data_IF_103484848449
#
_entry.id   IF_103484848449
#
_cell.length_a   1.000
_cell.length_b   1.000
_cell.length_c   1.000
_cell.angle_alpha   90.00
_cell.angle_beta   90.00
_cell.angle_gamma   90.00
#
_symmetry.space_group_name_H-M   'P 1'
#
loop_
_entity.id
_entity.type
_entity.pdbx_description
1 polymer ?
#
# COMPACT_ATOMS: atom_id res chain seq x y z
N UNK A 1 -15.05 15.33 -4.76
CA UNK A 1 -14.29 14.75 -6.28
C UNK A 1 -14.02 13.66 -6.52
N UNK A 2 -14.30 13.40 -7.57
CA UNK A 2 -14.68 11.63 -8.10
C UNK A 2 -13.46 11.50 -8.20
N UNK A 3 -13.17 10.07 -7.86
CA UNK A 3 -11.79 9.36 -7.12
C UNK A 3 -12.33 8.01 -8.05
N UNK A 4 -11.32 7.76 -8.52
CA UNK A 4 -11.17 6.43 -9.54
C UNK A 4 -10.63 5.41 -8.45
N UNK A 5 -10.35 4.29 -8.21
CA UNK A 5 -9.64 3.32 -7.85
C UNK A 5 -9.16 2.26 -8.15
N UNK A 6 -8.01 1.86 -8.82
CA UNK A 6 -7.84 0.44 -9.55
C UNK A 6 -7.29 0.01 -8.95
N UNK A 7 -7.26 -1.65 -8.51
CA UNK A 7 -6.89 -2.32 -7.83
C UNK A 7 -6.05 -3.09 -9.03
N UNK A 8 -4.46 -3.51 -8.53
CA UNK A 8 -3.45 -4.33 -9.53
C UNK A 8 -3.18 -5.29 -8.09
N UNK A 9 -3.79 -6.30 -8.55
CA UNK A 9 -3.19 -7.95 -7.85
C UNK A 9 -2.51 -8.95 -8.56
N UNK A 10 -1.42 -9.44 -7.91
CA UNK A 10 -0.31 -10.30 -8.34
C UNK A 10 0.38 -10.73 -7.76
N UNK A 11 1.49 -11.68 -7.89
CA UNK A 11 2.68 -12.01 -7.34
C UNK A 11 4.00 -11.47 -8.34
N UNK A 12 4.76 -11.50 -7.35
CA UNK A 12 6.31 -11.02 -8.45
C UNK A 12 6.49 -11.68 -9.53
N UNK A 13 6.64 -10.71 -10.31
CA UNK A 13 6.74 -11.19 -11.49
C UNK A 13 5.84 -11.32 -12.88
N UNK A 14 4.38 -10.76 -12.04
CA UNK A 14 3.22 -10.92 -12.67
C UNK A 14 2.85 -9.53 -13.81
N UNK A 15 3.98 -8.50 -13.74
CA UNK A 15 3.64 -7.85 -14.51
C UNK A 15 2.87 -6.71 -14.14
N UNK A 16 2.99 -6.16 -12.61
CA UNK A 16 1.84 -5.60 -12.02
C UNK A 16 3.03 -3.91 -11.89
N UNK A 17 3.73 -4.30 -11.55
CA UNK A 17 4.86 -2.94 -11.84
C UNK A 17 4.84 -2.17 -13.47
N UNK A 18 5.05 -2.83 -14.77
CA UNK A 18 5.30 -2.31 -15.39
C UNK A 18 3.84 -1.77 -16.07
N UNK A 19 2.78 -2.41 -15.15
CA UNK A 19 1.13 -2.11 -15.57
C UNK A 19 1.27 -0.16 -14.69
N UNK A 20 1.46 -0.49 -13.28
CA UNK A 20 1.50 0.89 -12.80
C UNK A 20 2.41 2.02 -13.34
N UNK A 21 3.84 1.58 -13.66
CA UNK A 21 4.53 2.95 -14.27
C UNK A 21 4.05 3.09 -15.68
N UNK A 22 3.15 2.58 -16.93
CA UNK A 22 1.95 2.89 -17.76
C UNK A 22 1.53 3.36 -17.51
N UNK A 23 0.40 3.08 -16.46
CA UNK A 23 -0.60 4.62 -16.11
C UNK A 23 -0.07 5.53 -15.05
N UNK A 24 0.72 5.61 -14.78
CA UNK A 24 1.40 6.72 -14.29
C UNK A 24 2.03 7.94 -15.32
N UNK A 25 2.69 7.32 -16.82
CA UNK A 25 2.73 7.83 -17.57
C UNK A 25 1.47 8.52 -18.45
N UNK A 26 0.58 7.58 -18.37
CA UNK A 26 -0.25 7.99 -18.95
C UNK A 26 -1.18 9.46 -18.19
N UNK A 27 -1.63 9.14 -17.14
CA UNK A 27 -2.28 10.40 -16.25
C UNK A 27 -1.03 10.96 -15.69
N UNK A 28 -0.20 11.22 -15.58
CA UNK A 28 1.24 12.28 -14.75
C UNK A 28 0.75 12.17 -13.89
N UNK A 29 0.80 13.29 -12.57
CA UNK A 29 0.84 13.64 -11.48
C UNK A 29 -1.01 13.40 -11.28
N UNK A 30 -1.89 13.07 -11.39
CA UNK A 30 -3.28 12.82 -11.12
C UNK A 30 -3.38 11.55 -10.62
N UNK A 31 -2.42 10.95 -10.08
CA UNK A 31 -2.22 9.67 -9.91
C UNK A 31 -1.15 9.03 -8.38
N UNK A 32 -2.23 8.80 -7.64
CA UNK A 32 -1.61 8.11 -6.25
C UNK A 32 -1.55 6.52 -6.22
N UNK A 33 -0.38 5.93 -5.62
CA UNK A 33 0.01 4.57 -6.19
C UNK A 33 -0.28 4.30 -3.97
N UNK A 34 -0.89 3.48 -3.44
CA UNK A 34 -1.34 2.57 -2.73
C UNK A 34 -0.58 1.35 -2.28
N UNK A 35 0.40 0.85 -1.26
CA UNK A 35 0.68 -0.83 -1.78
C UNK A 35 0.20 -1.12 -0.91
N UNK A 36 -0.60 -2.47 -0.97
CA UNK A 36 -1.19 -2.92 0.32
C UNK A 36 -0.46 -4.14 1.12
N UNK A 37 0.68 -4.06 0.99
CA UNK A 37 2.24 -4.86 1.75
C UNK A 37 2.55 -4.20 2.52
N UNK A 38 2.51 -2.85 2.45
CA UNK A 38 3.04 -1.47 3.18
C UNK A 38 2.08 -1.50 4.64
N UNK A 39 1.23 -2.01 4.52
CA UNK A 39 0.20 -2.33 6.15
C UNK A 39 0.00 -3.77 6.62
N UNK A 40 1.11 -4.14 6.59
CA UNK A 40 1.62 -5.01 7.33
C UNK A 40 1.76 -4.57 8.51
N UNK A 41 1.01 -5.79 10.05
CA UNK A 41 0.93 -4.68 10.93
C UNK A 41 2.26 -5.06 11.80
N UNK A 42 2.31 -4.14 12.53
CA UNK A 42 3.37 -4.57 13.58
C UNK A 42 3.41 -4.94 14.51
N UNK A 43 5.10 -6.21 14.76
CA UNK A 43 5.33 -7.14 15.35
C UNK A 43 5.81 -7.16 16.60
N UNK A 44 5.43 -7.53 17.46
CA UNK A 44 6.25 -7.48 19.00
C UNK A 44 7.30 -8.83 19.27
N UNK A 45 7.36 -9.60 18.21
CA UNK A 45 8.22 -10.61 18.58
C UNK A 45 9.66 -10.46 17.52
N UNK A 46 10.61 -11.08 17.69
CA UNK A 46 11.84 -11.15 17.76
C UNK A 46 12.12 -11.57 16.28
N UNK A 47 12.99 -10.68 15.62
CA UNK A 47 13.11 -10.91 13.97
C UNK A 47 12.94 -11.97 13.67
N UNK A 48 13.53 -13.43 14.42
CA UNK A 48 13.41 -14.49 14.25
C UNK A 48 12.18 -15.44 13.73
N UNK A 49 11.38 -14.92 14.79
CA UNK A 49 9.88 -15.48 14.94
C UNK A 49 9.66 -14.36 13.32
N UNK A 50 9.46 -13.34 13.34
CA UNK A 50 9.12 -12.66 12.53
C UNK A 50 9.44 -13.16 10.71
N UNK A 51 10.68 -13.35 10.62
CA UNK A 51 10.73 -14.26 9.09
C UNK A 51 10.28 -15.26 8.77
N UNK A 52 9.34 -16.58 10.05
CA UNK A 52 8.54 -17.28 9.80
C UNK A 52 6.77 -16.94 9.89
N UNK A 53 6.74 -16.01 10.13
CA UNK A 53 5.38 -15.33 9.66
C UNK A 53 4.98 -15.49 8.14
N UNK A 54 3.85 -15.78 8.26
CA UNK A 54 2.89 -16.07 7.00
C UNK A 54 2.32 -14.93 6.77
N UNK A 55 3.09 -14.09 6.12
CA UNK A 55 2.70 -13.28 4.89
C UNK A 55 1.31 -12.93 4.02
N UNK A 56 1.20 -13.94 3.73
CA UNK A 56 0.00 -14.62 2.75
C UNK A 56 -1.42 -14.46 3.47
N UNK A 57 -1.06 -14.23 4.75
CA UNK A 57 -2.69 -14.31 5.62
C UNK A 57 -3.28 -13.29 6.10
N UNK A 58 -4.72 -12.99 5.72
CA UNK A 58 -5.50 -11.83 5.71
C UNK A 58 -4.81 -10.95 7.31
N UNK A 59 -4.84 -11.92 8.27
CA UNK A 59 -4.69 -11.54 9.57
C UNK A 59 -3.09 -10.58 9.26
N UNK A 60 -2.29 -10.72 8.74
CA UNK A 60 -1.25 -10.06 8.76
C UNK A 60 -1.41 -8.68 8.63
N UNK A 61 -2.61 -8.13 7.44
CA UNK A 61 -2.45 -6.60 7.42
C UNK A 61 -3.40 -5.95 8.50
N UNK A 62 -3.01 -4.79 8.63
CA UNK A 62 -4.30 -3.42 8.99
C UNK A 62 -5.40 -3.37 8.08
N UNK A 63 -5.81 -4.15 7.17
CA UNK A 63 -6.94 -3.72 6.48
C UNK A 63 -7.84 -2.51 6.52
N UNK A 64 -8.21 -2.58 8.16
CA UNK A 64 -8.92 -1.66 8.42
C UNK A 64 -8.43 0.01 8.51
N UNK A 65 -7.21 0.24 8.77
CA UNK A 65 -6.43 1.02 8.46
C UNK A 65 -6.42 1.70 6.79
N UNK A 66 -6.18 0.16 6.13
CA UNK A 66 -6.34 0.88 4.35
C UNK A 66 -7.44 1.37 4.36
N UNK A 67 -8.92 0.59 4.21
CA UNK A 67 -10.10 1.14 4.07
C UNK A 67 -10.46 2.52 4.90
N UNK A 68 -9.58 2.95 5.74
CA UNK A 68 -10.29 4.40 6.26
C UNK A 68 -9.27 5.48 5.61
N UNK A 69 -7.97 4.95 5.39
CA UNK A 69 -7.07 6.17 4.41
C UNK A 69 -7.41 5.69 2.78
N UNK A 70 -8.25 4.83 2.37
CA UNK A 70 -8.50 4.74 1.16
C UNK A 70 -9.90 5.77 0.99
N UNK A 71 -10.92 5.80 2.19
CA UNK A 71 -11.65 6.69 1.99
C UNK A 71 -11.63 7.84 2.45
N UNK A 72 -10.43 8.40 3.09
CA UNK A 72 -9.67 9.95 3.27
C UNK A 72 -9.38 10.48 2.09
N UNK A 73 -8.45 9.56 1.16
CA UNK A 73 -8.33 9.77 -0.37
C UNK A 73 -9.27 10.18 -1.25
N UNK A 74 -10.17 9.53 -0.95
CA UNK A 74 -11.61 9.99 -1.26
C UNK A 74 -12.02 11.03 -1.24
N UNK A 75 -12.25 11.15 -0.09
CA UNK A 75 -12.55 12.89 0.67
C UNK A 75 -11.60 13.95 -0.17
N UNK A 76 -10.71 13.55 -0.46
CA UNK A 76 -9.53 14.76 -0.97
C UNK A 76 -8.75 14.98 0.30
N UNK A 77 -9.00 14.35 0.95
CA UNK A 77 -8.04 14.44 2.07
C UNK A 77 -6.54 13.22 1.95
N UNK A 78 -5.14 14.27 2.10
CA UNK A 78 -3.72 12.64 2.46
C UNK A 78 -3.80 12.62 3.37
N UNK A 79 -3.21 11.68 3.21
CA UNK A 79 -2.75 10.29 4.19
C UNK A 79 -1.62 9.99 4.48
N UNK A 80 -0.68 9.60 5.41
CA UNK A 80 0.33 8.94 5.69
C UNK A 80 0.49 7.27 5.86
N UNK A 81 0.66 7.04 4.75
CA UNK A 81 0.67 5.58 4.51
C UNK A 81 2.03 4.94 5.19
N UNK A 82 1.75 3.81 5.85
CA UNK A 82 2.64 3.11 6.85
C UNK A 82 3.80 2.41 5.95
N UNK A 83 4.99 2.31 6.32
CA UNK A 83 6.02 2.29 5.60
C UNK A 83 6.50 1.04 5.89
N UNK A 84 6.62 -0.03 5.74
CA UNK A 84 7.52 -1.67 5.74
C UNK A 84 8.75 -1.67 5.54
N UNK A 85 9.91 -2.40 6.30
CA UNK A 85 10.85 -2.80 5.90
C UNK A 85 11.08 -4.33 5.75
N UNK A 86 11.03 -4.60 4.63
CA UNK A 86 11.57 -5.84 3.95
C UNK A 86 12.74 -6.94 4.98
N UNK A 87 13.54 -5.64 5.32
CA UNK A 87 15.24 -6.03 5.39
C UNK A 87 15.14 -6.18 6.89
N UNK A 88 13.99 -6.01 7.80
CA UNK A 88 13.84 -5.81 8.90
C UNK A 88 12.53 -6.95 9.45
N UNK A 89 11.64 -7.48 8.70
CA UNK A 89 10.55 -7.95 8.59
C UNK A 89 9.42 -7.43 9.60
N UNK A 90 9.50 -5.86 9.46
CA UNK A 90 8.78 -5.27 10.16
C UNK A 90 8.25 -3.87 9.48
N UNK A 91 6.92 -3.56 10.11
CA UNK A 91 6.51 -2.14 9.95
C UNK A 91 7.68 -0.98 10.74
N UNK A 92 7.90 -0.05 9.91
CA UNK A 92 9.00 1.00 10.74
C UNK A 92 7.65 1.99 11.40
N UNK A 93 8.81 2.84 12.16
CA UNK A 93 8.07 4.01 12.49
C UNK A 93 7.46 5.30 11.55
N UNK A 94 8.38 4.70 10.16
CA UNK A 94 8.20 6.36 9.08
C UNK A 94 6.88 6.18 8.32
N UNK A 95 6.02 7.03 7.93
CA UNK A 95 5.07 7.34 6.92
C UNK A 95 5.51 7.93 5.83
N UNK A 96 4.95 7.60 4.49
CA UNK A 96 4.92 8.49 3.33
C UNK A 96 3.57 9.10 3.56
N UNK A 97 3.53 10.44 3.21
CA UNK A 97 2.78 11.23 2.63
C UNK A 97 1.89 11.07 1.08
N UNK A 98 1.04 10.75 1.26
CA UNK A 98 0.27 10.34 -0.24
C UNK A 98 -0.87 11.36 -0.25
N UNK A 99 -0.87 12.07 -1.22
CA UNK A 99 -2.13 13.31 -1.52
C UNK A 99 -3.35 12.97 -2.20
N UNK A 100 -4.26 13.20 -1.87
CA UNK A 100 -5.50 12.80 -3.10
C UNK A 100 -5.14 13.26 -4.62
N UNK A 101 -5.41 12.46 -5.23
CA UNK A 101 -5.35 12.52 -6.81
C UNK A 101 -6.91 11.97 -7.33
N UNK A 102 -6.97 11.87 -8.77
CA UNK A 102 -7.87 12.05 -9.52
C UNK A 102 -8.04 10.04 -9.85
N UNK A 103 -7.08 9.32 -9.64
CA UNK A 103 -6.77 8.43 -10.11
C UNK A 103 -5.84 7.84 -8.61
N UNK A 104 -6.33 6.65 -8.18
CA UNK A 104 -5.81 5.88 -6.58
C UNK A 104 -5.10 4.51 -7.36
N UNK A 105 -4.05 4.04 -7.57
CA UNK A 105 -3.66 2.30 -7.63
C UNK A 105 -3.17 1.89 -6.65
N UNK A 106 -4.21 0.85 -6.09
CA UNK A 106 -4.13 -0.03 -5.21
C UNK A 106 -2.84 -1.20 -5.33
N UNK A 107 -2.04 -1.27 -4.94
CA UNK A 107 -1.21 -2.27 -5.90
C UNK A 107 -0.91 -3.82 -4.39
N UNK A 108 -1.25 -4.52 -5.10
CA UNK A 108 -0.98 -5.86 -4.07
C UNK A 108 -0.60 -7.11 -4.21
#
# INVERSE_FOLDING_TARGET
MNTIFIGIAGGTGSGKTPLTEHLKQHFGDDISVVHHDSYYKYQDRPFEERCKQNYDHPDAFETDLMVEQLKELKAGKAIRCPVYSYADHQRTSETELIRPSKVVIVEG
#
